data_IF_482112817645
#
_entry.id   IF_482112817645
#
_cell.length_a   1.000
_cell.length_b   1.000
_cell.length_c   1.000
_cell.angle_alpha   90.00
_cell.angle_beta   90.00
_cell.angle_gamma   90.00
#
_symmetry.space_group_name_H-M   'P 1'
#
loop_
_entity.id
_entity.type
_entity.pdbx_description
1 polymer ?
#
# COMPACT_ATOMS: atom_id res chain seq x y z
N UNK A 1 3.54 -7.99 -16.78
CA UNK A 1 3.57 -6.83 -17.52
C UNK A 1 3.85 -5.69 -16.49
N UNK A 2 4.68 -5.07 -16.10
CA UNK A 2 4.76 -3.96 -14.81
C UNK A 2 3.88 -2.75 -15.08
N UNK A 3 2.66 -2.06 -14.23
CA UNK A 3 2.21 -1.27 -14.81
C UNK A 3 3.30 -0.16 -14.16
N UNK A 4 3.72 0.54 -15.53
CA UNK A 4 4.52 1.91 -15.56
C UNK A 4 3.84 3.25 -14.53
N UNK A 5 5.05 3.08 -13.50
CA UNK A 5 4.23 4.42 -12.24
C UNK A 5 3.90 4.09 -11.82
N UNK A 6 3.25 2.70 -11.02
CA UNK A 6 1.82 2.90 -10.30
C UNK A 6 3.20 2.65 -8.79
N UNK A 7 2.67 3.37 -7.79
CA UNK A 7 2.77 2.92 -6.30
C UNK A 7 1.45 2.30 -5.63
N UNK A 8 1.29 1.45 -5.27
CA UNK A 8 0.43 1.07 -4.15
C UNK A 8 0.78 1.29 -2.86
N UNK A 9 -0.24 1.59 -2.25
CA UNK A 9 0.32 2.14 -1.08
C UNK A 9 -0.54 1.31 -0.03
N UNK A 10 -0.30 0.30 0.71
CA UNK A 10 -0.77 -0.52 1.64
C UNK A 10 -1.08 0.01 3.35
N UNK A 11 -2.36 0.94 3.62
CA UNK A 11 -2.32 0.80 4.98
C UNK A 11 -3.15 -0.35 5.78
N UNK A 12 -2.16 -0.68 6.85
CA UNK A 12 -2.97 -1.58 7.65
C UNK A 12 -3.98 -1.35 8.75
N UNK A 13 -5.54 -1.73 8.02
CA UNK A 13 -6.42 -1.39 8.77
C UNK A 13 -6.61 -1.91 10.26
N UNK A 14 -7.03 -0.98 10.86
CA UNK A 14 -7.22 -1.57 12.43
C UNK A 14 -8.10 -2.38 12.59
N UNK A 15 -9.13 -2.54 11.23
CA UNK A 15 -10.28 -3.30 10.97
C UNK A 15 -9.69 -4.67 10.77
N UNK A 16 -10.48 -5.58 11.56
CA UNK A 16 -9.90 -7.31 11.65
C UNK A 16 -10.63 -8.15 10.23
N UNK A 17 -9.14 -7.76 9.56
CA UNK A 17 -10.01 -8.55 7.93
C UNK A 17 -10.03 -10.06 8.18
N UNK A 18 -10.19 -10.42 6.88
CA UNK A 18 -10.28 -12.23 6.96
C UNK A 18 -9.01 -12.72 7.18
N UNK A 19 -8.98 -13.36 8.11
CA UNK A 19 -7.45 -14.31 7.88
C UNK A 19 -6.34 -13.65 8.83
N UNK A 20 -5.29 -14.26 8.91
CA UNK A 20 -4.13 -13.82 9.49
C UNK A 20 -3.43 -12.75 8.70
N UNK A 21 -2.90 -11.17 9.09
CA UNK A 21 -2.54 -10.57 8.45
C UNK A 21 -1.38 -10.47 7.66
N UNK A 22 -0.89 -11.23 7.98
CA UNK A 22 0.78 -11.76 7.47
C UNK A 22 0.54 -12.85 5.88
N UNK A 23 -0.32 -13.64 6.27
CA UNK A 23 -1.10 -14.12 5.12
C UNK A 23 -1.93 -13.42 3.88
N UNK A 24 -2.54 -12.23 4.06
CA UNK A 24 -3.14 -11.37 3.06
C UNK A 24 -2.02 -10.66 2.74
N UNK A 25 -0.87 -9.89 3.57
CA UNK A 25 0.36 -9.14 2.72
C UNK A 25 1.05 -10.26 2.11
N UNK A 26 1.35 -11.62 2.41
CA UNK A 26 1.77 -12.05 1.34
C UNK A 26 1.01 -12.75 -0.16
N UNK A 27 -0.51 -12.22 0.00
CA UNK A 27 -1.28 -12.65 -1.47
C UNK A 27 -0.85 -11.69 -1.87
N UNK A 28 -0.90 -10.19 -1.31
CA UNK A 28 -0.73 -9.17 -1.89
C UNK A 28 0.88 -8.86 -3.03
N UNK A 29 1.93 -9.51 -1.80
CA UNK A 29 3.45 -9.39 -2.54
C UNK A 29 3.12 -10.29 -3.43
N UNK A 30 2.63 -11.40 -3.91
CA UNK A 30 2.47 -12.44 -4.62
C UNK A 30 1.76 -11.85 -5.49
N UNK A 31 0.76 -11.27 -5.95
CA UNK A 31 -0.06 -11.05 -7.07
C UNK A 31 0.17 -9.98 -7.67
N UNK A 32 0.37 -8.47 -6.41
CA UNK A 32 1.23 -7.38 -7.14
C UNK A 32 2.41 -7.21 -7.19
N UNK A 33 3.49 -7.76 -6.14
CA UNK A 33 5.01 -7.35 -6.06
C UNK A 33 5.45 -7.53 -7.39
N UNK A 34 5.14 -8.37 -8.44
CA UNK A 34 5.64 -8.51 -9.69
C UNK A 34 4.90 -7.22 -10.79
N UNK A 35 4.18 -6.56 -10.46
CA UNK A 35 3.58 -5.71 -11.06
C UNK A 35 2.98 -4.39 -10.85
N UNK A 36 3.46 -3.93 -9.79
CA UNK A 36 4.04 -2.69 -8.87
C UNK A 36 4.90 -2.54 -8.32
N UNK A 37 5.33 -1.43 -7.77
CA UNK A 37 6.10 -1.06 -6.53
C UNK A 37 5.08 -0.83 -5.31
N UNK A 38 5.34 -1.89 -4.38
CA UNK A 38 4.56 -1.62 -2.70
C UNK A 38 4.93 -1.02 -2.07
N UNK A 39 4.34 -0.35 -1.27
CA UNK A 39 4.69 0.42 -0.03
C UNK A 39 3.51 0.17 0.87
N UNK A 40 3.85 -0.65 2.31
CA UNK A 40 3.01 -0.88 3.38
C UNK A 40 3.43 -0.06 4.51
N UNK A 41 2.18 0.53 5.29
CA UNK A 41 2.56 1.41 5.91
C UNK A 41 2.54 0.76 7.14
N UNK A 42 3.78 0.51 8.04
CA UNK A 42 3.66 -0.55 9.58
C UNK A 42 3.40 0.68 10.69
N UNK A 43 2.64 0.34 11.47
CA UNK A 43 2.93 1.31 12.63
C UNK A 43 3.90 0.31 13.64
N UNK A 44 5.03 0.31 13.88
CA UNK A 44 5.87 -0.29 14.54
C UNK A 44 5.62 -0.80 15.93
N UNK A 45 4.60 -0.27 16.75
CA UNK A 45 3.69 -0.96 17.79
C UNK A 45 2.67 -1.41 17.44
N UNK A 46 2.58 -1.96 16.58
CA UNK A 46 1.13 -3.02 16.22
C UNK A 46 1.50 -4.60 16.76
N UNK A 47 1.27 -5.39 17.36
CA UNK A 47 1.11 -6.70 17.40
C UNK A 47 1.91 -7.37 16.31
N UNK A 48 1.48 -7.12 14.61
CA UNK A 48 1.72 -7.85 13.70
C UNK A 48 3.02 -7.30 13.14
N UNK A 49 3.51 -5.94 13.85
CA UNK A 49 4.54 -5.38 12.64
C UNK A 49 5.71 -6.06 11.92
N UNK A 50 6.47 -6.54 13.41
CA UNK A 50 7.56 -7.72 12.81
C UNK A 50 7.42 -8.82 12.32
N UNK A 51 6.23 -9.46 12.32
CA UNK A 51 6.12 -10.49 11.46
C UNK A 51 5.41 -10.07 9.93
N UNK A 52 4.76 -8.97 9.77
CA UNK A 52 4.34 -8.43 8.84
C UNK A 52 5.73 -7.91 7.80
N UNK A 53 7.05 -7.57 8.47
CA UNK A 53 8.14 -6.89 7.86
C UNK A 53 8.84 -8.46 7.11
N UNK A 54 9.12 -9.70 8.59
CA UNK A 54 9.78 -10.63 7.74
C UNK A 54 9.11 -11.25 6.59
N UNK A 55 7.90 -10.97 7.06
CA UNK A 55 7.10 -11.70 5.72
C UNK A 55 6.89 -11.04 4.15
N UNK A 56 7.01 -9.47 3.98
CA UNK A 56 7.60 -8.88 3.19
C UNK A 56 8.48 -9.16 2.36
N UNK A 57 9.61 -9.05 3.24
CA UNK A 57 11.30 -8.85 2.92
C UNK A 57 11.42 -10.50 2.22
N UNK A 58 10.69 -11.54 3.09
CA UNK A 58 10.81 -12.86 2.40
C UNK A 58 10.26 -13.49 1.01
N UNK A 59 9.11 -12.29 0.66
CA UNK A 59 8.55 -12.38 -0.59
C UNK A 59 9.23 -10.77 -1.50
N UNK A 60 9.98 -10.44 -1.14
CA UNK A 60 10.72 -9.21 -1.40
C UNK A 60 11.46 -9.24 -2.99
N UNK A 61 11.28 -10.70 -3.59
CA UNK A 61 11.66 -11.38 -4.96
C UNK A 61 12.43 -10.34 -5.28
N UNK A 62 11.66 -9.28 -6.16
CA UNK A 62 11.93 -8.41 -7.24
C UNK A 62 12.69 -6.92 -6.56
N UNK A 63 12.67 -6.87 -5.21
CA UNK A 63 13.06 -5.18 -4.24
C UNK A 63 11.83 -4.14 -4.85
N UNK A 64 10.83 -4.78 -5.37
CA UNK A 64 9.80 -3.76 -5.25
C UNK A 64 9.04 -3.50 -4.24
N UNK A 65 8.87 -4.38 -3.26
CA UNK A 65 8.11 -4.19 -1.73
C UNK A 65 8.87 -3.36 -1.04
N UNK A 66 8.60 -2.30 -0.15
CA UNK A 66 8.96 -1.75 0.57
C UNK A 66 7.69 -1.75 1.85
N UNK A 67 8.51 -1.66 3.20
CA UNK A 67 8.16 -1.02 4.48
C UNK A 67 8.35 0.06 4.71
N UNK A 68 7.12 0.82 4.90
CA UNK A 68 7.30 2.62 5.40
C UNK A 68 6.95 2.01 6.86
N UNK A 69 7.87 2.42 7.54
CA UNK A 69 7.69 2.74 9.56
C UNK A 69 7.03 3.73 9.51
N UNK A 70 5.43 3.54 10.18
CA UNK A 70 5.23 5.34 10.68
C UNK A 70 5.77 5.42 12.21
N UNK A 71 6.56 6.49 12.26
CA UNK A 71 6.86 7.16 13.73
C UNK A 71 5.67 7.31 14.56
N UNK A 72 5.68 6.55 15.71
CA UNK A 72 4.79 6.80 16.89
C UNK A 72 5.19 8.22 17.38
N UNK A 73 4.61 9.07 18.13
CA UNK A 73 5.12 10.34 18.79
C UNK A 73 4.03 9.78 20.44
N UNK A 74 4.82 9.53 21.10
CA UNK A 74 4.68 8.90 22.51
C UNK A 74 3.28 9.53 23.20
N UNK A 75 2.60 10.56 22.57
CA UNK A 75 1.38 10.78 22.87
C UNK A 75 -0.25 10.43 22.00
N UNK A 76 0.20 10.00 21.16
CA UNK A 76 -0.87 9.31 20.37
C UNK A 76 -1.06 7.78 20.30
N UNK A 77 -1.86 7.10 21.16
CA UNK A 77 -1.87 5.57 21.57
C UNK A 77 -2.37 4.89 20.80
N UNK A 78 -3.17 5.76 19.43
CA UNK A 78 -3.66 4.95 18.42
C UNK A 78 -3.14 5.58 17.33
N UNK A 79 -3.08 4.11 16.22
CA UNK A 79 -2.99 4.52 15.01
C UNK A 79 -3.93 5.27 14.01
N UNK A 80 -3.51 6.77 14.31
CA UNK A 80 -4.20 7.76 13.37
C UNK A 80 -4.09 7.49 11.39
N UNK A 81 -5.42 7.27 11.09
CA UNK A 81 -5.52 6.82 9.66
C UNK A 81 -5.17 8.28 8.71
N UNK A 82 -5.46 9.58 9.09
CA UNK A 82 -5.34 10.75 9.12
C UNK A 82 -3.53 10.62 8.73
N UNK A 83 -3.00 10.56 9.78
CA UNK A 83 -1.38 11.13 9.87
C UNK A 83 -0.75 9.86 9.10
N UNK A 84 -1.19 8.66 9.13
CA UNK A 84 -0.55 7.50 8.08
C UNK A 84 -0.59 7.54 6.62
N UNK A 85 -2.08 8.97 6.49
CA UNK A 85 -2.32 9.08 5.11
C UNK A 85 -1.08 10.14 4.57
N UNK A 86 -1.08 11.09 5.49
CA UNK A 86 0.03 12.45 5.23
C UNK A 86 1.35 11.99 5.44
N UNK A 87 1.83 11.31 5.91
CA UNK A 87 2.59 10.24 5.93
C UNK A 87 3.30 9.50 4.81
N UNK A 88 2.60 8.61 4.52
CA UNK A 88 2.77 8.16 3.18
C UNK A 88 2.73 8.71 2.10
N UNK A 89 1.74 10.07 1.86
CA UNK A 89 1.85 10.82 0.62
C UNK A 89 3.20 11.87 0.72
N UNK A 90 3.40 11.99 1.66
CA UNK A 90 4.56 12.99 1.66
C UNK A 90 6.12 11.81 1.01
N UNK A 91 6.22 10.75 1.42
CA UNK A 91 7.32 9.62 1.38
C UNK A 91 6.79 9.21 -0.15
N UNK A 92 5.56 9.59 -0.87
CA UNK A 92 5.24 8.93 -1.93
C UNK A 92 5.42 10.10 -3.37
N UNK A 93 5.28 11.79 -2.78
CA UNK A 93 5.44 12.13 -3.32
C UNK A 93 7.19 12.47 -4.18
N UNK A 94 8.04 12.17 -3.05
CA UNK A 94 9.10 12.46 -3.02
C UNK A 94 9.73 10.77 -4.17
N UNK A 95 8.88 9.78 -4.40
CA UNK A 95 9.15 9.30 -5.29
C UNK A 95 8.38 9.90 -6.85
N UNK A 96 8.96 9.84 -8.21
CA UNK A 96 8.34 10.39 -8.68
C UNK A 96 7.13 9.43 -9.81
N UNK A 97 6.31 9.15 -8.90
CA UNK A 97 5.44 7.90 -9.47
C UNK A 97 4.34 8.85 -10.34
N UNK A 98 3.88 8.19 -11.30
CA UNK A 98 2.49 8.84 -12.07
C UNK A 98 1.44 8.45 -11.29
N UNK A 99 0.95 7.51 -10.42
CA UNK A 99 -0.13 6.70 -10.14
C UNK A 99 0.54 6.52 -8.87
N UNK A 100 -1.14 7.03 -7.97
CA UNK A 100 -0.86 6.20 -6.36
C UNK A 100 -2.00 5.55 -6.44
N UNK A 101 -2.39 4.34 -5.78
CA UNK A 101 -3.36 3.76 -5.26
C UNK A 101 -3.34 3.21 -3.85
N UNK A 102 -4.43 3.97 -3.41
CA UNK A 102 -4.46 3.80 -1.73
C UNK A 102 -5.57 2.44 -1.55
N UNK A 103 -5.16 1.64 -0.69
CA UNK A 103 -5.66 -0.08 -0.23
C UNK A 103 -5.20 -0.15 1.06
N UNK A 104 -6.52 -1.04 1.81
CA UNK A 104 -6.29 -1.83 2.89
C UNK A 104 -5.24 -3.19 2.75
N UNK A 105 -4.95 -3.72 3.92
CA UNK A 105 -4.21 -4.69 3.66
C UNK A 105 -5.43 -5.74 3.14
N UNK A 106 -6.86 -5.87 3.25
CA UNK A 106 -7.68 -7.12 2.80
C UNK A 106 -8.14 -6.10 1.88
N UNK A 107 -7.63 -5.30 0.95
CA UNK A 107 -8.33 -5.38 -0.28
C UNK A 107 -8.11 -6.26 -1.22
N UNK A 108 -8.92 -6.55 -2.27
CA UNK A 108 -7.67 -7.94 -3.19
C UNK A 108 -8.06 -6.69 -4.76
N UNK A 109 -7.20 -6.56 -5.52
CA UNK A 109 -6.69 -6.10 -6.41
C UNK A 109 -6.11 -6.76 -8.21
N UNK A 110 -7.11 -6.74 -8.74
CA UNK A 110 -6.85 -7.64 -10.24
C UNK A 110 -6.24 -6.41 -10.95
N UNK A 111 -4.56 -6.64 -10.77
CA UNK A 111 -3.51 -5.64 -11.82
C UNK A 111 -3.57 -5.19 -13.08
N UNK A 112 -4.19 -6.33 -13.82
CA UNK A 112 -4.92 -6.04 -15.21
C UNK A 112 -5.86 -5.52 -15.18
N UNK A 113 -6.65 -5.47 -14.46
CA UNK A 113 -7.80 -4.30 -14.60
C UNK A 113 -7.75 -3.06 -13.95
N UNK A 114 -6.54 -2.46 -13.04
CA UNK A 114 -6.16 -1.48 -13.01
C UNK A 114 -5.28 -1.00 -13.97
N UNK A 115 -4.03 -1.58 -14.98
CA UNK A 115 -3.85 -1.18 -15.81
C UNK A 115 -4.61 -0.99 -17.27
N UNK A 116 -5.62 -1.93 -17.64
CA UNK A 116 -6.42 -0.99 -18.10
C UNK A 116 -6.99 0.16 -18.19
N UNK A 117 -7.22 0.44 -16.72
CA UNK A 117 -8.36 1.37 -16.40
C UNK A 117 -7.32 2.93 -16.12
N UNK A 118 -6.04 2.01 -15.67
CA UNK A 118 -5.26 3.58 -15.89
C UNK A 118 -4.72 3.95 -17.23
N UNK A 119 -4.51 3.06 -18.11
CA UNK A 119 -3.84 3.49 -19.66
C UNK A 119 -5.12 4.21 -20.45
N UNK A 120 -6.17 4.57 -20.13
CA UNK A 120 -7.19 5.33 -20.56
C UNK A 120 -7.11 6.70 -20.14
N UNK A 121 -6.74 6.96 -18.53
CA UNK A 121 -6.59 8.35 -18.53
C UNK A 121 -5.61 9.39 -18.82
N UNK A 122 -5.72 10.76 -18.39
CA UNK A 122 -5.07 12.16 -18.49
C UNK A 122 -4.11 11.82 -18.22
N UNK A 123 -2.54 11.99 -18.50
CA UNK A 123 -1.37 11.68 -17.84
C UNK A 123 -0.66 13.79 -17.37
N UNK A 124 -1.69 14.41 -18.21
CA UNK A 124 -1.14 15.80 -18.11
C UNK A 124 -2.55 16.52 -17.05
N UNK A 125 -3.01 15.74 -16.78
CA UNK A 125 -4.36 16.65 -16.04
C UNK A 125 -5.01 15.46 -14.62
N UNK A 126 -4.62 16.60 -13.57
CA UNK A 126 -5.17 15.81 -12.37
C UNK A 126 -6.10 14.78 -12.21
N UNK A 127 -5.96 13.33 -11.80
CA UNK A 127 -7.73 12.58 -11.99
C UNK A 127 -7.50 11.75 -10.44
N UNK A 128 -8.97 12.04 -10.12
CA UNK A 128 -9.07 11.34 -8.73
C UNK A 128 -10.09 10.40 -8.65
N UNK A 129 -9.99 9.06 -8.64
CA UNK A 129 -11.29 7.91 -8.85
C UNK A 129 -10.37 6.91 -7.53
N UNK A 130 -12.24 6.80 -7.08
CA UNK A 130 -12.59 5.96 -5.48
C UNK A 130 -14.02 5.41 -5.97
N UNK A 131 -14.35 4.86 -4.53
CA UNK A 131 -15.48 4.76 -4.67
C UNK A 131 -16.10 5.91 -3.74
N UNK A 132 -17.53 6.59 -4.49
CA UNK A 132 -17.95 7.75 -3.73
C UNK A 132 -19.05 7.07 -2.53
N UNK A 133 -18.76 7.13 -1.10
CA UNK A 133 -19.85 6.73 0.16
C UNK A 133 -20.05 7.89 0.35
N UNK A 134 -21.69 7.80 0.34
CA UNK A 134 -22.63 8.48 0.14
C UNK A 134 -23.56 8.28 1.62
#
# INVERSE_FOLDING_TARGET
MLIEGLLCIVSLSPVRGPGPRATRLGAIADTLGRRARIAVLIARDHEDAALSIKTLAARNATGSIQAWELPIEDHTPRFNQFRAHVYALRQALEGRHSWYFWMNDHTFLVAENLACYLSGLSRTEPVYAGLRLW
#
